data_IF_663084746941
#
_entry.id   IF_663084746941
#
_cell.length_a   1.000
_cell.length_b   1.000
_cell.length_c   1.000
_cell.angle_alpha   90.00
_cell.angle_beta   90.00
_cell.angle_gamma   90.00
#
_symmetry.space_group_name_H-M   'P 1'
#
loop_
_entity.id
_entity.type
_entity.pdbx_description
1 polymer ?
#
# COMPACT_ATOMS: atom_id res chain seq x y z
N UNK A 1 27.70 36.00 31.55
CA UNK A 1 28.45 34.65 30.99
C UNK A 1 27.79 33.40 31.34
N UNK A 2 26.74 33.53 30.66
CA UNK A 2 27.12 31.95 29.06
C UNK A 2 27.13 30.68 30.16
N UNK A 3 26.33 29.75 29.96
CA UNK A 3 25.50 29.20 28.97
C UNK A 3 24.74 27.88 29.35
N UNK A 4 24.54 27.83 31.14
CA UNK A 4 24.04 26.79 31.47
C UNK A 4 22.96 26.02 30.78
N UNK A 5 21.85 26.29 29.98
CA UNK A 5 20.97 25.69 30.07
C UNK A 5 20.38 25.49 28.35
N UNK A 6 21.63 24.69 27.30
CA UNK A 6 20.73 24.65 26.28
C UNK A 6 21.79 23.24 25.94
N UNK A 7 22.11 22.05 26.82
CA UNK A 7 22.05 20.64 26.46
C UNK A 7 20.71 20.32 26.23
N UNK A 8 19.65 20.73 24.99
CA UNK A 8 18.73 20.17 24.85
C UNK A 8 19.09 18.77 24.05
N UNK A 9 18.80 18.10 25.11
CA UNK A 9 19.07 16.18 25.28
C UNK A 9 18.21 16.11 23.90
N UNK A 10 18.90 15.86 22.88
CA UNK A 10 18.49 15.38 21.94
C UNK A 10 17.44 14.17 22.15
N UNK A 11 15.91 14.43 22.01
CA UNK A 11 14.95 13.10 22.49
C UNK A 11 15.54 12.14 21.76
N UNK A 12 16.40 11.34 22.28
CA UNK A 12 16.53 10.09 21.83
C UNK A 12 15.11 9.37 21.54
N UNK A 13 14.84 9.47 19.95
CA UNK A 13 13.54 8.38 19.83
C UNK A 13 13.02 7.33 21.14
N UNK A 14 11.94 7.54 21.27
CA UNK A 14 11.24 7.05 22.23
C UNK A 14 11.10 5.31 21.90
N UNK A 15 12.17 4.52 21.99
CA UNK A 15 12.19 3.18 21.03
C UNK A 15 11.15 2.16 20.80
N UNK A 16 10.41 2.44 20.55
CA UNK A 16 9.01 1.46 20.34
C UNK A 16 8.73 0.66 19.42
N UNK A 17 9.08 -1.05 20.10
CA UNK A 17 9.25 -1.96 19.28
C UNK A 17 8.41 -2.68 18.43
N UNK A 18 7.27 -2.29 18.80
CA UNK A 18 5.93 -2.79 18.14
C UNK A 18 5.72 -2.11 16.67
N UNK A 19 6.32 -0.64 17.26
CA UNK A 19 6.11 0.45 15.51
C UNK A 19 7.59 -0.09 15.02
N UNK A 20 8.49 -0.38 15.81
CA UNK A 20 9.86 -0.96 14.49
C UNK A 20 9.84 -2.14 13.95
N UNK A 21 9.06 -3.45 14.89
CA UNK A 21 8.77 -4.27 13.99
C UNK A 21 7.37 -4.03 12.55
N UNK A 22 6.57 -3.20 12.68
CA UNK A 22 5.42 -2.75 12.12
C UNK A 22 5.83 -1.89 10.66
N UNK A 23 7.11 -1.09 10.95
CA UNK A 23 7.53 -0.56 10.24
C UNK A 23 8.90 -1.21 9.14
N UNK A 24 9.60 -2.34 9.99
CA UNK A 24 10.52 -2.97 9.08
C UNK A 24 9.96 -4.11 8.06
N UNK A 25 7.84 -4.68 8.59
CA UNK A 25 7.14 -6.06 8.12
C UNK A 25 7.39 -4.98 6.45
N UNK A 26 6.51 -3.60 6.74
CA UNK A 26 6.25 -2.77 5.61
C UNK A 26 7.51 -2.52 4.63
N UNK A 27 8.78 -2.31 5.17
CA UNK A 27 10.05 -2.08 4.71
C UNK A 27 10.60 -3.26 3.73
N UNK A 28 10.37 -4.17 3.54
CA UNK A 28 10.42 -5.77 3.68
C UNK A 28 9.54 -5.73 2.21
N UNK A 29 8.43 -5.53 2.85
CA UNK A 29 7.48 -5.69 1.77
C UNK A 29 7.26 -4.66 0.28
N UNK A 30 7.81 -3.83 1.19
CA UNK A 30 7.89 -2.82 -0.67
C UNK A 30 9.27 -2.91 -1.25
N UNK A 31 10.25 -3.47 -0.92
CA UNK A 31 11.36 -3.90 -1.04
C UNK A 31 11.02 -5.34 -2.05
N UNK A 32 10.66 -6.68 -1.66
CA UNK A 32 9.89 -7.28 -2.12
C UNK A 32 8.82 -6.66 -3.77
N UNK A 33 8.12 -5.90 -3.12
CA UNK A 33 7.56 -4.80 -4.60
C UNK A 33 8.59 -4.85 -5.66
N UNK A 34 9.30 -3.80 -5.39
CA UNK A 34 10.20 -3.47 -6.16
C UNK A 34 11.40 -4.48 -6.79
N UNK A 35 11.46 -5.55 -6.29
CA UNK A 35 12.13 -7.09 -6.64
C UNK A 35 11.20 -7.39 -7.67
N UNK A 36 9.98 -7.86 -7.63
CA UNK A 36 9.39 -8.35 -8.60
C UNK A 36 8.63 -7.13 -9.60
N UNK A 37 8.99 -6.02 -9.93
CA UNK A 37 8.98 -5.33 -10.97
C UNK A 37 9.62 -5.78 -11.61
N UNK A 38 10.85 -6.53 -11.75
CA UNK A 38 12.05 -6.51 -12.42
C UNK A 38 12.25 -7.48 -13.33
N UNK A 39 11.24 -7.98 -13.41
CA UNK A 39 11.11 -9.12 -14.70
C UNK A 39 9.45 -8.69 -15.52
N UNK A 40 9.81 -8.01 -16.60
CA UNK A 40 9.29 -7.27 -17.45
C UNK A 40 9.01 -8.26 -18.50
N UNK A 41 7.90 -9.12 -18.02
CA UNK A 41 7.09 -10.08 -18.94
C UNK A 41 5.45 -9.64 -18.70
N UNK A 42 4.51 -9.44 -19.24
CA UNK A 42 3.18 -9.43 -19.28
C UNK A 42 2.62 -10.80 -18.57
N UNK A 43 2.96 -10.70 -17.70
CA UNK A 43 3.10 -11.94 -16.26
C UNK A 43 1.71 -12.24 -16.46
N UNK A 44 1.13 -13.22 -16.28
CA UNK A 44 -0.18 -13.86 -15.36
C UNK A 44 -0.22 -13.23 -14.42
N UNK A 45 0.81 -13.15 -13.68
CA UNK A 45 1.28 -12.24 -12.50
C UNK A 45 0.98 -10.53 -12.14
N UNK A 46 0.79 -10.05 -13.59
CA UNK A 46 0.39 -8.87 -12.97
C UNK A 46 -0.38 -8.27 -12.19
N UNK A 47 -0.20 -6.94 -11.73
CA UNK A 47 -0.83 -6.49 -9.96
C UNK A 47 -0.38 -7.55 -9.46
N UNK A 48 0.08 -8.67 -8.93
CA UNK A 48 0.27 -9.27 -7.76
C UNK A 48 1.27 -9.04 -6.98
N UNK A 49 0.75 -7.98 -5.94
CA UNK A 49 2.00 -7.28 -5.03
C UNK A 49 1.36 -7.28 -4.03
N UNK A 50 2.12 -7.00 -2.73
CA UNK A 50 1.82 -6.67 -1.65
C UNK A 50 1.19 -5.58 -0.91
N UNK A 51 1.28 -4.63 -2.25
CA UNK A 51 0.95 -3.13 -1.61
C UNK A 51 -0.43 -2.89 -1.11
N UNK A 52 -1.21 -3.49 -1.91
CA UNK A 52 -2.79 -4.04 -0.99
C UNK A 52 -3.08 -4.54 0.04
N UNK A 53 -2.12 -5.55 0.35
CA UNK A 53 -2.00 -5.68 1.84
C UNK A 53 -1.42 -4.81 2.86
N UNK A 54 -0.33 -4.41 2.57
CA UNK A 54 0.42 -3.23 2.92
C UNK A 54 -0.53 -1.97 3.58
N UNK A 55 -1.54 -1.30 2.20
CA UNK A 55 -2.26 -0.39 2.58
C UNK A 55 -3.60 -0.88 3.64
N UNK A 56 -4.28 -2.01 3.49
CA UNK A 56 -5.23 -2.18 4.85
C UNK A 56 -4.26 -2.42 5.85
N UNK A 57 -3.26 -3.11 6.19
CA UNK A 57 -2.40 -3.58 7.02
C UNK A 57 -1.87 -2.18 7.87
N UNK A 58 -1.08 -0.93 7.25
CA UNK A 58 -0.88 0.32 7.47
C UNK A 58 -2.14 1.17 8.09
N UNK A 59 -2.87 1.15 7.55
CA UNK A 59 -4.58 1.80 8.20
C UNK A 59 -5.16 1.08 9.31
N UNK A 60 -4.83 -0.53 9.30
CA UNK A 60 -5.18 -0.90 10.48
C UNK A 60 -4.68 -1.05 11.75
N UNK A 61 -3.19 -0.48 11.66
CA UNK A 61 -2.17 -0.53 12.84
C UNK A 61 -1.98 0.90 12.81
N UNK A 62 -2.10 1.66 12.20
CA UNK A 62 -1.43 3.00 12.41
C UNK A 62 -2.48 4.19 12.05
N UNK A 63 -3.70 3.56 12.46
CA UNK A 63 -5.07 4.72 12.14
C UNK A 63 -5.16 5.86 12.67
N UNK A 64 -4.36 6.07 13.64
CA UNK A 64 -4.24 7.97 13.75
C UNK A 64 -3.00 8.33 13.31
N UNK A 65 -2.34 8.08 12.85
CA UNK A 65 -0.84 8.46 12.03
C UNK A 65 -0.83 9.07 11.11
N UNK A 66 -0.12 9.89 9.88
CA UNK A 66 -0.23 9.67 8.64
C UNK A 66 1.02 9.00 8.32
N UNK A 67 1.66 7.71 8.88
CA UNK A 67 2.46 6.82 8.89
C UNK A 67 1.58 5.75 8.37
N UNK A 68 0.01 5.79 8.11
CA UNK A 68 -0.42 4.89 7.72
C UNK A 68 -0.63 4.61 5.97
N UNK A 69 -0.17 6.24 6.02
CA UNK A 69 -0.72 6.61 4.08
C UNK A 69 1.51 6.79 3.98
N UNK A 70 2.12 6.82 4.16
CA UNK A 70 3.32 7.36 4.18
C UNK A 70 3.99 6.01 3.17
N UNK A 71 3.69 4.98 4.30
CA UNK A 71 4.96 3.86 3.74
C UNK A 71 4.24 2.95 2.45
N UNK A 72 2.65 3.15 2.33
CA UNK A 72 2.37 2.25 0.70
C UNK A 72 2.65 3.58 -0.71
N UNK A 73 2.20 4.73 -0.16
CA UNK A 73 2.65 5.69 -0.76
C UNK A 73 4.00 5.85 -1.11
N UNK A 74 5.18 6.02 -0.77
CA UNK A 74 6.85 5.66 -1.02
C UNK A 74 6.53 4.42 -1.70
N UNK A 75 6.58 3.43 -1.40
CA UNK A 75 6.43 1.93 -1.84
C UNK A 75 5.84 2.28 -3.22
N UNK A 76 4.87 2.71 -3.77
CA UNK A 76 4.57 3.12 -4.92
C UNK A 76 5.12 3.77 -6.16
N UNK A 77 5.86 4.79 -5.16
CA UNK A 77 6.39 6.17 -5.54
C UNK A 77 8.25 5.60 -5.84
N UNK A 78 8.56 4.80 -5.28
CA UNK A 78 9.73 4.08 -5.48
C UNK A 78 9.82 3.16 -6.55
N UNK A 79 8.96 2.05 -6.97
CA UNK A 79 8.47 1.33 -7.71
C UNK A 79 7.73 1.80 -9.10
N UNK A 80 7.56 3.20 -9.20
CA UNK A 80 7.11 3.65 -10.34
C UNK A 80 8.07 4.24 -10.81
N UNK A 81 8.99 4.88 -10.11
CA UNK A 81 10.49 4.79 -10.69
C UNK A 81 10.84 4.24 -11.37
N UNK A 82 11.40 2.72 -10.94
CA UNK A 82 12.07 1.88 -11.25
C UNK A 82 11.20 1.01 -12.71
N UNK A 83 9.72 0.64 -11.89
CA UNK A 83 8.73 0.57 -14.01
C UNK A 83 8.86 2.20 -14.72
N UNK A 84 9.18 2.98 -14.70
CA UNK A 84 9.22 4.01 -15.71
C UNK A 84 10.80 4.03 -16.62
N UNK A 85 11.50 3.29 -15.59
CA UNK A 85 13.07 2.93 -15.93
C UNK A 85 13.10 1.87 -16.49
N UNK A 86 12.67 1.00 -16.07
CA UNK A 86 12.59 -0.55 -17.10
C UNK A 86 11.60 -1.14 -17.85
N UNK A 87 10.10 -0.46 -18.10
CA UNK A 87 9.23 -0.73 -18.82
C UNK A 87 8.96 0.02 -19.74
N UNK A 88 8.31 1.16 -18.93
CA UNK A 88 7.66 2.06 -19.87
C UNK A 88 8.22 2.98 -20.93
N UNK A 89 9.09 4.12 -20.09
CA UNK A 89 9.43 5.51 -20.51
C UNK A 89 11.20 5.12 -21.07
N UNK A 90 11.90 4.63 -20.42
CA UNK A 90 13.18 4.19 -20.34
C UNK A 90 13.77 5.03 -19.66
N UNK A 91 12.91 5.85 -18.89
CA UNK A 91 14.05 6.91 -18.57
C UNK A 91 13.92 7.27 -17.06
N UNK A 92 14.55 7.96 -16.23
CA UNK A 92 14.22 8.21 -14.53
C UNK A 92 12.94 9.37 -14.77
N UNK A 93 11.73 8.76 -15.01
CA UNK A 93 10.61 9.41 -14.63
C UNK A 93 10.26 9.30 -13.77
N UNK A 94 10.17 10.81 -12.42
CA UNK A 94 9.73 10.46 -11.32
C UNK A 94 8.20 9.92 -11.06
N UNK A 95 7.42 10.77 -11.78
CA UNK A 95 5.74 10.56 -12.06
C UNK A 95 5.15 10.65 -13.18
N UNK A 96 4.74 9.83 -13.37
CA UNK A 96 3.65 9.29 -14.90
C UNK A 96 2.72 9.99 -14.46
N UNK A 97 1.76 10.53 -16.29
CA UNK A 97 0.47 10.89 -16.54
C UNK A 97 -0.77 10.20 -15.77
N UNK A 98 -1.18 10.53 -14.61
CA UNK A 98 -2.44 9.77 -14.06
C UNK A 98 -1.90 8.94 -13.05
N UNK A 99 -0.71 9.30 -12.13
CA UNK A 99 -0.22 8.53 -11.21
C UNK A 99 -1.33 9.22 -9.88
N UNK A 100 -1.95 10.39 -9.93
CA UNK A 100 -3.09 10.91 -8.94
C UNK A 100 -4.18 9.74 -8.56
N UNK A 101 -4.44 9.11 -9.88
CA UNK A 101 -5.81 8.22 -9.91
C UNK A 101 -5.05 6.68 -9.19
N UNK A 102 -3.85 6.20 -9.22
CA UNK A 102 -3.62 5.32 -8.38
C UNK A 102 -3.28 5.31 -7.12
N UNK A 103 -2.63 6.45 -6.71
CA UNK A 103 -1.93 7.03 -5.51
C UNK A 103 -3.40 7.10 -4.54
N UNK A 104 -4.25 8.03 -5.21
CA UNK A 104 -5.83 8.04 -4.43
C UNK A 104 -6.24 7.30 -4.12
N UNK A 105 -6.29 5.62 -5.09
CA UNK A 105 -7.05 4.68 -4.93
C UNK A 105 -6.26 4.13 -4.00
N UNK A 106 -5.15 3.86 -3.48
CA UNK A 106 -4.12 3.41 -2.50
C UNK A 106 -4.58 3.92 -1.54
N UNK A 107 -4.54 5.31 -0.96
CA UNK A 107 -4.52 6.07 -0.25
C UNK A 107 -6.51 5.83 0.61
N UNK A 108 -7.00 5.49 -0.32
CA UNK A 108 -9.00 5.15 0.03
C UNK A 108 -8.53 3.62 0.53
N UNK A 109 -7.38 2.98 -0.09
CA UNK A 109 -7.50 1.72 0.35
C UNK A 109 -6.99 1.84 1.60
N UNK A 110 -6.03 2.57 2.22
CA UNK A 110 -5.40 2.70 3.41
C UNK A 110 -6.76 3.01 4.43
N UNK A 111 -7.40 3.84 4.01
CA UNK A 111 -8.62 4.31 4.68
C UNK A 111 -9.53 3.56 4.89
N UNK A 112 -9.65 2.64 4.12
CA UNK A 112 -10.73 0.97 4.31
C UNK A 112 -10.17 0.71 5.45
N UNK A 113 -8.32 0.19 5.25
CA UNK A 113 -7.93 -0.28 6.33
C UNK A 113 -8.06 0.04 8.06
N UNK A 114 -8.39 1.25 8.05
CA UNK A 114 -8.26 2.60 9.18
C UNK A 114 -9.74 2.24 9.78
N UNK A 115 -11.06 1.94 9.01
CA UNK A 115 -12.34 2.24 8.95
C UNK A 115 -12.83 0.72 8.99
N UNK A 116 -12.54 -0.32 8.51
CA UNK A 116 -12.87 -1.75 8.96
C UNK A 116 -12.33 -2.75 9.59
N UNK A 117 -11.18 -2.44 9.88
CA UNK A 117 -10.38 -3.26 10.39
C UNK A 117 -10.40 -2.39 12.03
N UNK A 118 -11.03 -2.27 12.99
CA UNK A 118 -11.06 -1.93 13.84
C UNK A 118 -10.08 -2.74 14.86
N UNK A 119 -10.38 -4.56 14.85
CA UNK A 119 -10.34 -5.39 15.34
C UNK A 119 -9.88 -6.21 14.19
N UNK A 120 -8.24 -7.13 13.93
CA UNK A 120 -7.72 -7.87 13.32
C UNK A 120 -8.80 -8.93 13.73
N UNK A 121 -9.44 -9.72 12.73
CA UNK A 121 -10.05 -10.76 12.47
C UNK A 121 -9.93 -11.08 10.54
N UNK A 122 -10.16 -12.59 10.37
CA UNK A 122 -10.49 -13.06 8.89
C UNK A 122 -11.32 -12.47 8.49
N UNK A 123 -12.93 -12.42 9.09
CA UNK A 123 -13.90 -11.81 8.46
C UNK A 123 -13.41 -10.13 7.72
N UNK A 124 -12.97 -9.63 8.72
CA UNK A 124 -12.52 -8.06 8.79
C UNK A 124 -11.99 -8.30 7.37
N UNK A 125 -10.40 -8.90 7.45
CA UNK A 125 -9.71 -8.84 6.54
C UNK A 125 -9.91 -9.11 5.12
N UNK A 126 -10.64 -10.48 5.19
CA UNK A 126 -11.52 -10.49 3.50
C UNK A 126 -12.50 -9.53 3.31
N UNK A 127 -12.68 -8.85 3.89
CA UNK A 127 -13.84 -7.60 3.49
C UNK A 127 -13.61 -6.95 3.13
N UNK A 128 -12.09 -6.40 4.13
CA UNK A 128 -11.56 -5.09 3.82
C UNK A 128 -10.66 -5.39 2.66
N UNK A 129 -10.15 -6.86 2.49
CA UNK A 129 -9.51 -6.72 0.89
C UNK A 129 -10.63 -6.36 -0.67
N UNK A 130 -11.90 -6.94 -0.27
CA UNK A 130 -13.05 -7.16 -1.56
C UNK A 130 -13.03 -5.50 -1.67
N UNK A 131 -13.48 -4.56 -1.03
CA UNK A 131 -13.79 -3.44 -0.84
C UNK A 131 -12.67 -2.14 -1.26
N UNK A 132 -11.35 -2.66 -0.53
CA UNK A 132 -10.03 -2.28 -1.34
C UNK A 132 -9.60 -2.84 -2.83
N UNK A 133 -9.86 -3.96 -2.83
CA UNK A 133 -10.19 -4.31 -4.10
C UNK A 133 -11.07 -3.55 -5.41
N UNK A 134 -12.20 -3.35 -5.00
CA UNK A 134 -13.14 -2.76 -5.73
C UNK A 134 -13.01 -1.49 -5.70
N UNK A 135 -12.18 -0.65 -4.80
CA UNK A 135 -12.02 1.09 -4.45
C UNK A 135 -10.99 1.08 -5.39
N UNK A 136 -9.82 -0.10 -5.65
CA UNK A 136 -8.81 0.13 -6.51
C UNK A 136 -8.89 0.46 -8.46
N UNK A 137 -9.84 -1.11 -8.29
CA UNK A 137 -10.83 -1.51 -9.88
C UNK A 137 -11.32 -0.13 -10.37
N UNK A 138 -12.55 0.67 -9.50
CA UNK A 138 -13.09 1.84 -10.12
C UNK A 138 -12.31 2.75 -10.29
N UNK A 139 -11.34 2.96 -8.83
CA UNK A 139 -10.39 4.05 -8.75
C UNK A 139 -9.60 4.65 -9.74
N UNK A 140 -8.85 3.55 -10.28
CA UNK A 140 -7.64 3.83 -11.10
C UNK A 140 -8.38 3.97 -12.93
N UNK A 141 -9.41 3.20 -12.73
CA UNK A 141 -9.72 2.80 -14.39
C UNK A 141 -10.17 4.53 -15.09
N UNK A 142 -10.59 5.27 -14.28
CA UNK A 142 -10.69 6.46 -15.37
C UNK A 142 -9.77 7.44 -15.67
N UNK A 143 -8.76 6.66 -15.32
CA UNK A 143 -7.55 7.36 -16.32
C UNK A 143 -7.26 7.16 -17.76
N UNK A 144 -7.93 5.87 -18.08
CA UNK A 144 -7.89 5.60 -19.32
C UNK A 144 -8.65 6.59 -20.23
N UNK A 145 -9.99 7.01 -19.90
CA UNK A 145 -10.08 8.37 -20.51
C UNK A 145 -9.91 9.63 -20.56
N UNK A 146 -9.40 9.82 -19.48
CA UNK A 146 -8.86 11.14 -19.05
C UNK A 146 -7.51 11.79 -20.07
N UNK A 147 -6.68 11.15 -20.22
CA UNK A 147 -5.44 10.86 -20.62
C UNK A 147 -5.36 11.15 -22.32
N UNK A 148 -4.40 11.75 -22.97
CA UNK A 148 -4.47 11.48 -24.39
C UNK A 148 -3.15 10.43 -24.79
N UNK A 149 -3.83 9.79 -25.40
CA UNK A 149 -2.77 8.06 -25.98
C UNK A 149 -3.66 6.91 -25.34
N UNK A 150 -4.59 6.90 -24.86
CA UNK A 150 -5.07 6.10 -24.05
C UNK A 150 -5.92 4.98 -25.45
N UNK A 151 -5.82 3.54 -25.21
CA UNK A 151 -6.20 2.82 -25.40
C UNK A 151 -8.10 2.69 -25.79
N UNK A 152 -8.18 3.25 -25.52
CA UNK A 152 -10.18 3.14 -24.99
C UNK A 152 -10.51 4.68 -25.17
N UNK A 153 -11.86 4.76 -25.82
CA UNK A 153 -12.63 5.97 -26.74
C UNK A 153 -12.84 6.59 -24.92
N UNK A 154 -12.41 8.07 -25.42
CA UNK A 154 -13.26 8.74 -24.40
C UNK A 154 -14.26 9.32 -23.63
N UNK A 155 -15.33 8.16 -24.14
CA UNK A 155 -16.18 8.06 -23.44
C UNK A 155 -16.92 7.18 -22.13
N UNK A 156 -18.26 6.89 -22.07
CA UNK A 156 -18.54 6.07 -20.79
C UNK A 156 -17.95 5.10 -21.05
N UNK A 157 -18.63 4.09 -22.02
CA UNK A 157 -18.52 3.01 -22.49
C UNK A 157 -16.57 2.41 -23.03
N UNK A 158 -16.16 3.55 -22.77
CA UNK A 158 -14.58 3.55 -22.97
C UNK A 158 -14.12 3.18 -21.67
N UNK A 159 -14.50 3.74 -20.45
CA UNK A 159 -14.87 3.85 -19.58
C UNK A 159 -14.91 2.45 -19.21
N UNK A 160 -16.27 1.76 -19.21
CA UNK A 160 -16.69 0.43 -19.01
C UNK A 160 -15.79 -0.87 -19.67
N UNK A 161 -15.50 -0.12 -21.18
CA UNK A 161 -14.63 -1.45 -21.72
C UNK A 161 -13.44 -1.64 -20.52
N UNK A 162 -12.62 -0.37 -20.13
CA UNK A 162 -11.32 -0.52 -19.30
C UNK A 162 -11.91 -1.34 -18.04
N UNK A 163 -12.44 -0.71 -17.45
CA UNK A 163 -12.90 -1.92 -16.25
C UNK A 163 -13.13 -3.27 -16.57
N UNK A 164 -14.03 -3.55 -17.95
CA UNK A 164 -14.30 -5.34 -18.41
C UNK A 164 -12.29 -5.95 -18.34
N UNK A 165 -11.21 -5.04 -19.10
CA UNK A 165 -10.17 -5.17 -19.69
C UNK A 165 -9.19 -5.15 -18.23
N UNK A 166 -9.49 -4.71 -16.74
CA UNK A 166 -8.86 -5.09 -15.93
C UNK A 166 -9.33 -5.81 -14.99
N UNK A 167 -10.29 -6.77 -15.18
CA UNK A 167 -10.60 -7.95 -14.34
C UNK A 167 -9.27 -8.95 -14.21
N UNK A 168 -8.56 -9.16 -15.11
CA UNK A 168 -7.71 -10.25 -14.68
C UNK A 168 -6.56 -9.64 -13.43
N UNK A 169 -5.86 -8.26 -13.92
CA UNK A 169 -5.64 -7.41 -12.39
C UNK A 169 -6.13 -7.49 -11.35
N UNK A 170 -7.01 -7.07 -11.73
CA UNK A 170 -7.78 -6.92 -10.10
C UNK A 170 -8.36 -8.36 -9.33
N UNK A 171 -8.08 -9.33 -9.99
CA UNK A 171 -8.11 -11.11 -9.37
C UNK A 171 -6.75 -11.18 -8.75
N UNK A 172 -5.68 -10.52 -9.62
CA UNK A 172 -4.47 -11.10 -8.89
C UNK A 172 -4.34 -9.69 -7.58
N UNK A 173 -5.07 -8.35 -8.11
CA UNK A 173 -4.87 -7.67 -7.02
C UNK A 173 -5.58 -8.25 -5.62
N UNK A 174 -6.62 -9.05 -5.71
CA UNK A 174 -7.33 -8.81 -4.43
C UNK A 174 -6.63 -10.66 -3.87
N UNK A 175 -6.62 -11.50 -4.46
CA UNK A 175 -5.55 -12.18 -4.76
C UNK A 175 -4.58 -12.76 -3.87
N UNK A 176 -3.31 -11.22 -4.04
CA UNK A 176 -2.33 -11.16 -3.34
C UNK A 176 -2.84 -10.16 -1.99
N UNK A 177 -3.44 -9.59 -2.21
CA UNK A 177 -3.89 -8.55 -0.82
C UNK A 177 -4.45 -9.53 0.00
N UNK A 178 -4.99 -10.93 -0.52
CA UNK A 178 -5.88 -11.42 0.49
C UNK A 178 -4.21 -12.46 0.98
N UNK A 179 -3.46 -13.15 0.33
CA UNK A 179 -2.76 -13.91 0.43
C UNK A 179 -1.59 -12.84 1.48
N UNK A 180 -0.93 -11.80 1.24
CA UNK A 180 0.02 -11.01 2.14
C UNK A 180 -0.75 -10.23 3.29
N UNK A 181 -2.14 -10.38 2.85
CA UNK A 181 -2.43 -9.81 4.35
C UNK A 181 -2.62 -10.96 5.38
N UNK A 182 -2.88 -12.07 4.91
CA UNK A 182 -2.73 -13.59 5.46
C UNK A 182 -1.55 -13.44 6.38
N UNK A 183 0.00 -13.40 5.65
CA UNK A 183 1.32 -13.10 5.93
C UNK A 183 0.89 -11.97 7.29
N UNK A 184 1.14 -11.05 6.49
CA UNK A 184 1.35 -9.33 7.78
C UNK A 184 0.62 -9.65 8.66
N UNK A 185 -0.94 -9.62 8.59
CA UNK A 185 -1.90 -9.57 9.93
C UNK A 185 -1.15 -10.72 11.08
N UNK A 186 -1.05 -12.48 10.34
CA UNK A 186 -1.04 -13.09 10.71
C UNK A 186 0.61 -13.27 11.90
N UNK A 187 1.88 -12.95 10.81
CA UNK A 187 3.12 -12.91 12.03
C UNK A 187 2.60 -12.36 12.96
N UNK A 188 2.30 -10.56 12.73
CA UNK A 188 2.21 -9.75 13.31
C UNK A 188 1.31 -9.81 14.82
N UNK A 189 -0.02 -10.48 14.37
CA UNK A 189 -0.73 -11.43 15.96
C UNK A 189 0.04 -12.43 16.09
N UNK A 190 0.76 -13.34 15.59
CA UNK A 190 1.30 -14.51 16.35
C UNK A 190 2.43 -13.87 17.26
N UNK A 191 3.28 -13.19 16.57
CA UNK A 191 4.41 -12.28 17.28
C UNK A 191 4.05 -10.97 18.61
N UNK A 192 2.57 -10.60 18.77
CA UNK A 192 1.99 -10.05 20.13
C UNK A 192 1.45 -11.02 21.08
N UNK A 193 1.37 -12.32 20.39
CA UNK A 193 0.50 -13.12 21.50
C UNK A 193 2.20 -13.67 22.01
N UNK A 194 3.48 -14.06 21.82
CA UNK A 194 4.48 -14.16 21.92
C UNK A 194 5.42 -13.43 23.40
N UNK A 195 5.10 -12.21 22.55
CA UNK A 195 6.36 -10.73 22.73
C UNK A 195 5.17 -9.99 23.77
N UNK A 196 5.18 -9.66 24.68
CA UNK A 196 4.70 -8.41 25.56
C UNK A 196 5.06 -7.13 25.10
N UNK A 197 6.16 -7.10 24.68
CA UNK A 197 6.35 -6.05 24.53
C UNK A 197 6.02 -5.73 23.39
N UNK A 198 5.18 -6.42 22.25
CA UNK A 198 4.69 -5.88 21.23
C UNK A 198 3.08 -5.52 21.54
N UNK A 199 2.34 -6.08 22.36
CA UNK A 199 0.80 -5.63 22.44
C UNK A 199 1.14 -3.79 22.97
N UNK A 200 -0.24 -3.68 22.77
CA UNK A 200 -0.55 -2.08 23.08
C UNK A 200 -0.89 -2.13 24.34
N UNK A 201 0.12 -0.98 25.01
CA UNK A 201 0.02 -0.90 26.53
C UNK A 201 -1.10 0.01 26.62
N UNK A 202 -2.13 0.09 27.87
CA UNK A 202 -2.88 0.79 28.03
C UNK A 202 -2.91 2.16 28.07
N UNK A 203 -3.91 3.33 27.63
CA UNK A 203 -3.65 4.23 28.43
C UNK A 203 -4.05 4.33 29.70
N UNK A 204 -2.95 4.55 30.61
CA UNK A 204 -3.32 4.95 31.90
C UNK A 204 -4.02 6.37 31.92
#
# INVERSE_FOLDING_TARGET
>A
MCNEKRIKYMSLTKFNPRTTVLLVTMLVTAVIRVLLSWQPGISPMSNFTPVGAMALFGGAYFSKSYKAYLFPVLTLFLGDIVLNKLVFYHEWRLLYDGWYWTYGSFALMVLTGQLMIKKVSVTNVVLASVVATLIHWIGTSPACIFFPGSMYPKTFNGWLTSLVAAIPYERNLLLSTLIFSGILFGEFEWLQRRFTALQLKPAL
#
